data_IF_284515641231
#
_entry.id   IF_284515641231
#
_cell.length_a   1.000
_cell.length_b   1.000
_cell.length_c   1.000
_cell.angle_alpha   90.00
_cell.angle_beta   90.00
_cell.angle_gamma   90.00
#
_symmetry.space_group_name_H-M   'P 1'
#
loop_
_entity.id
_entity.type
_entity.pdbx_description
1 polymer ?
#
# COMPACT_ATOMS: atom_id res chain seq x y z
N UNK A 1 25.91 -7.86 -3.31
CA UNK A 1 25.02 -7.57 -3.53
C UNK A 1 23.76 -7.02 -2.59
N UNK A 2 23.63 -5.97 -2.32
CA UNK A 2 22.54 -5.70 -1.23
C UNK A 2 21.14 -5.10 -1.99
N UNK A 3 19.94 -5.47 -1.96
CA UNK A 3 19.17 -4.87 -3.26
C UNK A 3 17.99 -4.46 -1.76
N UNK A 4 17.73 -3.12 -2.29
CA UNK A 4 16.69 -2.66 -1.65
C UNK A 4 15.63 -1.94 -2.51
N UNK A 5 14.18 -1.74 -1.72
CA UNK A 5 13.25 -1.41 -2.50
C UNK A 5 13.19 0.46 -2.37
N UNK A 6 12.90 1.26 -3.50
CA UNK A 6 13.33 3.24 -2.83
C UNK A 6 12.41 3.69 -1.85
N UNK A 7 11.61 2.96 -1.27
CA UNK A 7 11.11 3.54 -0.20
C UNK A 7 11.72 2.94 1.50
N UNK A 8 12.48 2.13 0.84
CA UNK A 8 13.38 1.29 2.07
C UNK A 8 14.85 2.01 2.64
N UNK A 9 15.13 2.18 3.62
CA UNK A 9 16.86 2.64 3.96
C UNK A 9 17.37 1.47 4.44
N UNK A 10 18.78 1.70 4.64
CA UNK A 10 19.78 0.98 4.74
C UNK A 10 20.61 1.79 5.74
N UNK A 11 21.66 0.41 6.34
CA UNK A 11 22.35 1.39 7.08
C UNK A 11 23.91 0.67 6.51
N UNK A 12 24.55 1.76 6.17
CA UNK A 12 26.08 1.41 5.85
C UNK A 12 26.96 1.02 6.95
N UNK A 13 27.85 0.06 7.44
CA UNK A 13 28.55 -0.04 8.23
C UNK A 13 29.90 0.02 7.92
N UNK A 14 30.97 1.22 8.81
CA UNK A 14 32.33 0.82 8.91
C UNK A 14 32.86 0.44 10.03
N UNK A 15 33.87 -0.48 9.20
CA UNK A 15 34.79 -1.01 11.07
C UNK A 15 36.02 -0.69 10.42
N UNK A 16 36.71 -0.24 11.30
CA UNK A 16 38.31 0.03 11.19
C UNK A 16 39.36 -0.65 12.26
N UNK A 17 40.18 -1.50 11.82
CA UNK A 17 40.78 -1.97 12.53
C UNK A 17 42.20 -1.84 12.75
N UNK A 18 43.46 -1.60 13.88
CA UNK A 18 44.82 -1.35 13.59
C UNK A 18 44.66 0.11 14.18
N UNK A 19 46.22 1.01 13.15
CA UNK A 19 46.36 2.39 13.35
C UNK A 19 46.97 2.22 15.12
N UNK A 20 46.85 3.97 15.37
CA UNK A 20 47.69 3.98 16.75
C UNK A 20 46.50 3.73 17.91
N UNK A 21 46.67 3.04 18.79
CA UNK A 21 46.06 3.48 19.94
C UNK A 21 45.75 4.63 20.69
N UNK A 22 44.49 4.82 20.66
CA UNK A 22 43.98 5.82 21.48
C UNK A 22 43.71 7.12 20.62
N UNK A 23 43.88 7.29 18.97
CA UNK A 23 43.49 8.04 17.98
C UNK A 23 42.36 7.18 17.50
N UNK A 24 41.00 7.72 17.69
CA UNK A 24 39.96 7.20 16.94
C UNK A 24 39.51 7.77 15.36
N UNK A 25 39.51 6.66 14.76
CA UNK A 25 39.29 7.11 13.18
C UNK A 25 38.20 7.89 13.24
N UNK A 26 38.67 8.98 11.94
CA UNK A 26 37.26 9.85 11.08
C UNK A 26 37.17 9.17 10.25
N UNK A 27 35.97 9.30 9.54
CA UNK A 27 35.28 8.78 8.33
C UNK A 27 34.79 9.70 7.19
N UNK A 28 35.03 8.79 5.93
CA UNK A 28 34.57 10.24 5.14
C UNK A 28 33.70 9.41 4.00
N UNK A 29 32.60 9.34 3.90
CA UNK A 29 31.64 8.99 2.70
C UNK A 29 31.76 10.08 1.25
N UNK A 30 31.12 8.50 0.29
CA UNK A 30 31.05 9.21 -1.02
C UNK A 30 30.29 9.26 -2.05
N UNK A 31 29.62 8.92 -2.52
CA UNK A 31 29.04 10.41 -2.61
C UNK A 31 27.80 10.44 -1.92
N UNK A 32 27.59 12.19 -1.36
CA UNK A 32 26.58 12.07 -0.29
C UNK A 32 25.32 12.29 -0.33
N UNK A 33 25.10 12.15 -1.55
CA UNK A 33 23.41 11.97 -1.87
C UNK A 33 22.55 10.47 -1.45
N UNK A 34 21.77 11.07 -0.38
CA UNK A 34 20.73 10.19 -0.10
C UNK A 34 21.39 9.31 1.51
N UNK A 35 22.76 10.28 2.09
CA UNK A 35 23.08 9.96 3.23
C UNK A 35 22.60 10.48 4.10
N UNK A 36 22.22 10.03 5.18
CA UNK A 36 22.19 11.42 6.82
C UNK A 36 23.64 11.74 7.28
N UNK A 37 24.81 11.16 6.75
CA UNK A 37 25.76 12.05 7.24
C UNK A 37 26.99 11.07 6.40
N UNK A 38 28.00 12.24 6.37
CA UNK A 38 29.41 11.95 5.37
C UNK A 38 30.49 11.65 5.78
N UNK A 39 30.04 12.11 7.49
CA UNK A 39 31.63 12.05 8.19
C UNK A 39 31.64 11.16 9.79
N UNK A 40 30.68 10.06 8.99
CA UNK A 40 29.92 8.80 10.58
C UNK A 40 30.35 7.65 10.02
N UNK A 41 30.92 6.74 10.99
CA UNK A 41 30.90 5.08 10.85
C UNK A 41 29.94 4.49 9.89
N UNK A 42 29.04 4.80 10.31
CA UNK A 42 27.51 3.93 9.86
C UNK A 42 26.29 5.44 9.78
N UNK A 43 26.52 5.84 8.70
CA UNK A 43 25.11 6.22 8.10
C UNK A 43 24.14 5.56 7.52
N UNK A 44 22.78 6.20 7.93
CA UNK A 44 22.18 5.70 6.74
C UNK A 44 22.07 6.09 5.34
N UNK A 45 21.68 5.28 4.75
CA UNK A 45 21.48 5.68 2.80
C UNK A 45 20.03 5.42 3.23
N UNK A 46 18.88 6.51 2.34
CA UNK A 46 17.82 6.78 2.13
C UNK A 46 17.70 6.99 0.08
N UNK A 47 17.30 6.04 -0.25
CA UNK A 47 17.61 6.62 -2.10
C UNK A 47 16.83 7.35 -2.34
N UNK A 48 17.15 8.20 -3.45
CA UNK A 48 15.75 8.93 -4.25
C UNK A 48 15.18 8.40 -5.08
N UNK A 49 14.21 9.15 -5.06
CA UNK A 49 12.94 8.73 -6.14
C UNK A 49 13.77 8.43 -7.74
N UNK A 50 13.48 7.15 -7.89
CA UNK A 50 14.04 6.24 -9.44
C UNK A 50 12.74 5.73 -9.98
N UNK A 51 12.98 6.04 -11.51
CA UNK A 51 12.30 5.34 -12.40
C UNK A 51 12.17 3.83 -12.86
N UNK A 52 13.51 3.28 -12.57
CA UNK A 52 14.32 2.36 -12.98
C UNK A 52 15.04 2.00 -11.99
N UNK A 53 15.64 0.66 -12.20
CA UNK A 53 16.73 0.01 -11.32
C UNK A 53 17.66 0.89 -11.26
N UNK A 54 18.46 1.19 -10.25
CA UNK A 54 19.60 1.80 -10.44
C UNK A 54 20.70 1.46 -9.17
N UNK A 55 21.76 1.26 -9.41
CA UNK A 55 23.21 1.02 -8.91
C UNK A 55 23.85 2.34 -8.14
N UNK A 56 23.75 2.56 -6.64
CA UNK A 56 24.46 3.47 -6.19
C UNK A 56 25.81 2.77 -5.74
N UNK A 57 26.70 3.16 -5.84
CA UNK A 57 28.77 3.37 -5.41
C UNK A 57 28.92 4.31 -3.79
N UNK A 58 29.34 3.41 -3.22
CA UNK A 58 29.69 4.47 -2.21
C UNK A 58 31.15 4.20 -1.97
N UNK A 59 32.12 5.44 -1.71
CA UNK A 59 32.92 4.50 -1.13
C UNK A 59 33.33 5.46 0.53
N UNK A 60 33.87 4.83 1.68
CA UNK A 60 34.29 5.10 2.61
C UNK A 60 35.76 5.10 2.29
N UNK A 61 35.83 6.46 3.17
CA UNK A 61 37.62 6.92 3.58
C UNK A 61 37.66 6.81 5.14
N UNK A 62 39.10 5.73 5.53
CA UNK A 62 38.86 5.89 6.81
C UNK A 62 40.48 6.35 7.10
N UNK A 63 40.25 7.14 7.51
CA UNK A 63 41.62 7.88 8.06
C UNK A 63 42.01 7.82 9.48
N UNK A 64 43.37 7.33 9.67
CA UNK A 64 43.92 7.63 11.02
C UNK A 64 44.67 8.67 11.03
N UNK A 65 44.85 9.48 11.86
CA UNK A 65 45.10 11.05 11.49
C UNK A 65 46.36 11.78 12.86
N UNK A 66 46.95 10.95 13.87
CA UNK A 66 48.11 10.82 14.77
C UNK A 66 49.22 10.60 14.07
N UNK A 67 49.74 11.76 13.82
CA UNK A 67 51.76 11.78 13.78
C UNK A 67 51.76 12.18 11.72
N UNK A 68 51.30 10.91 11.53
CA UNK A 68 51.27 10.72 9.88
C UNK A 68 49.72 10.13 9.51
N UNK A 69 49.18 10.99 8.33
CA UNK A 69 48.34 10.43 7.65
C UNK A 69 47.89 9.08 7.08
N UNK A 70 47.33 7.93 7.81
CA UNK A 70 47.14 6.90 7.29
C UNK A 70 45.78 6.72 6.78
N UNK A 71 44.93 6.55 5.23
CA UNK A 71 44.00 6.51 4.81
C UNK A 71 43.52 5.09 3.85
N UNK A 72 42.29 4.59 4.23
CA UNK A 72 42.34 3.19 4.35
C UNK A 72 40.61 3.50 3.16
N UNK A 73 40.60 2.74 2.07
CA UNK A 73 39.37 2.68 1.14
C UNK A 73 38.67 1.43 1.43
N UNK A 74 37.13 1.91 0.89
CA UNK A 74 36.05 0.90 0.49
C UNK A 74 35.16 1.13 -0.01
N UNK A 75 34.44 0.39 -1.28
CA UNK A 75 33.00 0.68 -1.56
C UNK A 75 32.14 -0.13 -1.45
N UNK A 76 31.21 -0.22 -1.14
CA UNK A 76 30.22 -0.75 -1.38
C UNK A 76 29.03 -0.44 -2.10
N UNK A 77 28.36 -1.40 -3.04
CA UNK A 77 27.22 -1.00 -3.82
C UNK A 77 26.02 -1.36 -3.21
N UNK A 78 24.91 -0.97 -3.93
CA UNK A 78 23.63 -0.89 -3.64
C UNK A 78 22.92 -0.80 -4.60
N UNK A 79 21.92 -1.80 -4.77
CA UNK A 79 20.64 -1.74 -6.01
C UNK A 79 19.73 -1.36 -5.40
N UNK A 80 19.64 -0.35 -5.91
CA UNK A 80 17.56 0.20 -5.96
C UNK A 80 16.45 -0.33 -6.38
N UNK A 81 15.54 -0.45 -6.48
CA UNK A 81 14.34 -1.04 -7.11
C UNK A 81 13.41 -0.09 -7.08
N UNK A 82 12.88 0.63 -8.37
CA UNK A 82 11.66 1.66 -8.29
C UNK A 82 10.54 0.56 -7.00
N UNK A 83 9.68 1.49 -6.32
CA UNK A 83 8.43 0.79 -6.03
C UNK A 83 7.39 1.20 -7.37
N UNK A 84 6.06 0.23 -6.96
CA UNK A 84 5.15 0.77 -7.58
C UNK A 84 4.63 2.30 -7.77
N UNK A 85 4.02 2.91 -9.00
CA UNK A 85 3.28 4.29 -8.61
C UNK A 85 2.51 4.60 -7.97
N UNK A 86 1.55 5.13 -6.97
CA UNK A 86 1.01 5.52 -6.46
C UNK A 86 -0.13 6.13 -7.33
N UNK A 87 -1.40 5.20 -7.12
CA UNK A 87 -2.45 5.67 -8.09
C UNK A 87 -3.72 5.74 -7.36
N UNK A 88 -4.68 6.78 -7.88
CA UNK A 88 -5.87 6.66 -7.47
C UNK A 88 -7.06 5.48 -7.30
N UNK A 89 -7.79 5.15 -6.50
CA UNK A 89 -8.60 4.22 -6.04
C UNK A 89 -10.39 5.03 -6.32
N UNK A 90 -10.85 4.20 -7.32
CA UNK A 90 -12.79 4.63 -7.09
C UNK A 90 -13.37 3.28 -6.77
N UNK A 91 -14.94 3.88 -6.24
CA UNK A 91 -15.61 2.59 -6.50
C UNK A 91 -16.51 2.91 -8.15
N UNK A 92 -16.34 1.29 -8.19
CA UNK A 92 -18.06 1.55 -9.44
C UNK A 92 -19.23 1.98 -8.74
N UNK A 93 -19.54 1.66 -7.91
CA UNK A 93 -20.90 1.62 -6.61
C UNK A 93 -20.00 2.10 -5.39
N UNK A 94 -20.51 3.79 -4.87
CA UNK A 94 -20.04 3.60 -3.36
C UNK A 94 -20.96 3.44 -2.58
N UNK A 95 -22.51 3.82 -3.11
CA UNK A 95 -23.45 3.11 -2.42
C UNK A 95 -24.22 1.73 -3.04
N UNK A 96 -24.03 0.78 -2.26
CA UNK A 96 -24.51 -0.11 -2.42
C UNK A 96 -25.77 -1.06 -1.20
N UNK A 97 -26.87 -2.30 -1.84
CA UNK A 97 -27.77 -2.54 -0.89
C UNK A 97 -26.84 -3.42 -0.27
N UNK A 98 -27.59 -3.86 1.08
CA UNK A 98 -26.82 -5.09 2.05
C UNK A 98 -26.73 -6.23 1.22
N UNK A 99 -25.83 -6.86 1.51
CA UNK A 99 -25.24 -8.19 1.42
C UNK A 99 -25.38 -8.14 -0.24
N UNK A 100 -24.93 -6.80 -0.87
CA UNK A 100 -24.19 -6.89 -2.25
C UNK A 100 -22.72 -6.58 -2.37
N UNK A 101 -22.48 -6.66 -3.69
CA UNK A 101 -21.02 -5.95 -3.80
C UNK A 101 -21.03 -5.11 -4.71
N UNK A 102 -20.01 -4.22 -5.28
CA UNK A 102 -18.90 -3.60 -5.86
C UNK A 102 -17.57 -3.97 -6.22
N UNK A 103 -16.94 -3.29 -7.21
CA UNK A 103 -15.32 -3.07 -7.39
C UNK A 103 -15.29 -2.12 -7.24
N UNK A 104 -13.58 -2.28 -6.29
CA UNK A 104 -12.89 -0.61 -6.44
C UNK A 104 -12.20 -0.67 -7.71
N UNK A 105 -11.44 0.13 -8.06
CA UNK A 105 -11.73 0.31 -9.46
C UNK A 105 -10.29 0.85 -9.35
N UNK A 106 -9.25 0.68 -10.45
CA UNK A 106 -7.79 1.34 -10.75
C UNK A 106 -7.85 1.62 -12.15
N UNK A 107 -7.74 3.00 -12.54
CA UNK A 107 -7.60 3.68 -13.52
C UNK A 107 -6.13 3.29 -13.89
N UNK A 108 -5.18 2.67 -15.09
CA UNK A 108 -3.97 3.24 -15.39
C UNK A 108 -2.96 2.08 -14.59
N UNK A 109 -3.49 0.99 -13.87
CA UNK A 109 -2.56 -0.12 -13.58
C UNK A 109 -1.07 -0.28 -14.03
N UNK A 110 -0.71 -0.47 -13.53
CA UNK A 110 0.87 -0.92 -14.24
C UNK A 110 0.73 -2.75 -14.71
N UNK A 111 1.15 -2.82 -15.77
CA UNK A 111 1.73 -3.71 -16.51
C UNK A 111 3.16 -4.66 -15.56
N UNK A 112 3.15 -5.95 -14.87
CA UNK A 112 3.93 -6.67 -14.13
C UNK A 112 3.70 -6.53 -12.28
N UNK A 113 2.85 -5.23 -11.94
CA UNK A 113 2.53 -4.99 -10.58
C UNK A 113 1.09 -5.91 -10.26
N UNK A 114 0.78 -6.43 -9.45
CA UNK A 114 -0.06 -7.05 -8.77
C UNK A 114 -0.88 -6.28 -7.64
N UNK A 115 -1.98 -6.23 -7.61
CA UNK A 115 -2.63 -5.27 -7.07
C UNK A 115 -4.13 -5.81 -6.02
N UNK A 116 -3.19 -5.86 -4.61
CA UNK A 116 -4.26 -6.90 -3.70
C UNK A 116 -5.23 -5.93 -3.16
N UNK A 117 -6.38 -6.02 -3.10
CA UNK A 117 -7.80 -5.09 -2.50
C UNK A 117 -7.30 -6.08 -0.80
N UNK A 118 -7.50 -4.48 0.06
CA UNK A 118 -7.14 -4.95 1.36
C UNK A 118 -8.46 -4.23 2.09
N UNK A 119 -9.08 -4.29 3.36
CA UNK A 119 -9.73 -4.31 4.09
C UNK A 119 -8.50 -2.93 4.94
N UNK A 120 -9.37 -1.90 4.93
CA UNK A 120 -8.46 -0.57 5.63
C UNK A 120 -8.01 -0.77 7.18
N UNK A 121 -9.16 -1.19 7.99
CA UNK A 121 -9.55 -0.93 9.82
C UNK A 121 -7.94 -2.45 10.05
N UNK A 122 -7.52 -3.11 9.16
CA UNK A 122 -6.57 -4.30 9.51
C UNK A 122 -5.54 -4.51 8.27
N UNK A 123 -5.33 -4.64 7.61
CA UNK A 123 -5.13 -4.82 5.87
C UNK A 123 -5.43 -5.70 5.42
N UNK A 124 -6.31 -6.48 5.75
CA UNK A 124 -6.75 -7.75 5.49
C UNK A 124 -6.87 -7.88 4.30
N UNK A 125 -6.28 -9.06 3.26
CA UNK A 125 -6.48 -9.46 1.76
C UNK A 125 -7.69 -9.80 1.63
N UNK A 126 -8.64 -8.88 0.95
CA UNK A 126 -9.69 -9.80 0.27
C UNK A 126 -9.58 -10.59 -1.24
N UNK A 127 -10.17 -10.94 -1.54
CA UNK A 127 -9.97 -11.69 -3.00
C UNK A 127 -8.29 -12.11 -3.22
N UNK A 128 -8.04 -12.58 -4.81
CA UNK A 128 -6.90 -13.14 -4.64
C UNK A 128 -6.08 -11.88 -5.26
N UNK A 129 -5.05 -11.51 -5.57
CA UNK A 129 -4.53 -10.09 -6.34
C UNK A 129 -5.02 -10.43 -7.76
N UNK A 130 -4.91 -9.48 -8.26
CA UNK A 130 -5.61 -8.90 -9.81
C UNK A 130 -3.85 -8.06 -10.34
N UNK A 131 -3.27 -8.84 -11.50
CA UNK A 131 -2.43 -8.53 -12.15
C UNK A 131 -2.60 -6.97 -12.68
N UNK A 132 -1.83 -5.99 -12.96
CA UNK A 132 -1.89 -4.99 -13.57
C UNK A 132 -1.96 -5.10 -15.31
N UNK A 133 -2.72 -4.03 -16.02
CA UNK A 133 -2.83 -4.39 -17.33
C UNK A 133 -2.41 -3.53 -18.21
N UNK A 134 -1.94 -2.27 -17.96
CA UNK A 134 -1.78 -0.96 -18.63
C UNK A 134 -3.00 -0.63 -18.16
N UNK A 135 -4.53 -0.94 -17.96
CA UNK A 135 -5.73 0.00 -18.10
C UNK A 135 -6.09 -0.10 -16.77
N UNK A 136 -7.65 -0.08 -16.99
CA UNK A 136 -8.46 -0.35 -16.24
C UNK A 136 -8.80 -1.76 -14.97
N UNK A 137 -8.45 -1.85 -14.37
CA UNK A 137 -8.83 -3.17 -13.01
C UNK A 137 -9.74 -2.86 -12.24
N UNK A 138 -10.45 -4.08 -11.93
CA UNK A 138 -11.78 -4.30 -11.20
C UNK A 138 -11.51 -5.11 -9.95
N UNK A 139 -11.60 -4.67 -8.45
CA UNK A 139 -11.08 -5.78 -7.97
C UNK A 139 -12.35 -5.77 -6.94
N UNK A 140 -12.94 -6.92 -6.54
CA UNK A 140 -14.09 -7.62 -6.13
C UNK A 140 -14.29 -7.09 -4.69
N UNK A 141 -15.07 -6.61 -4.08
CA UNK A 141 -15.17 -6.30 -2.69
C UNK A 141 -15.89 -7.36 -1.82
N UNK A 142 -16.17 -8.36 -2.23
CA UNK A 142 -17.14 -9.22 -2.19
C UNK A 142 -18.31 -8.81 -1.28
N UNK A 143 -19.09 -9.58 -0.96
CA UNK A 143 -21.04 -8.91 -0.82
C UNK A 143 -20.65 -8.61 0.69
N UNK A 144 -21.16 -6.93 0.95
CA UNK A 144 -20.72 -6.09 2.16
C UNK A 144 -21.82 -5.97 2.79
N UNK A 145 -21.88 -6.19 4.53
CA UNK A 145 -23.04 -6.08 5.60
C UNK A 145 -22.88 -4.83 6.39
N UNK A 146 -22.47 -4.14 6.45
CA UNK A 146 -21.18 -2.84 6.64
C UNK A 146 -20.55 -1.98 6.13
N UNK A 147 -20.47 -0.51 6.31
CA UNK A 147 -20.00 0.15 5.61
C UNK A 147 -18.86 -0.25 5.59
N UNK A 148 -17.82 -0.36 4.74
CA UNK A 148 -16.12 -0.93 4.72
C UNK A 148 -15.57 0.39 4.04
N UNK A 149 -14.18 0.40 4.25
CA UNK A 149 -13.21 1.22 3.89
C UNK A 149 -12.00 -0.03 2.86
N UNK A 150 -11.80 0.68 2.44
CA UNK A 150 -10.68 -0.76 1.81
C UNK A 150 -9.47 0.74 0.69
N UNK A 151 -8.63 -0.03 0.65
CA UNK A 151 -7.16 0.53 1.03
C UNK A 151 -6.78 -0.92 -0.07
N UNK A 152 -5.30 -0.56 -1.04
CA UNK A 152 -5.00 -1.76 -2.37
C UNK A 152 -3.35 -1.54 -2.03
N UNK A 153 -2.88 -2.73 -1.92
CA UNK A 153 -1.54 -2.90 -1.78
C UNK A 153 -0.96 -3.47 -3.09
N UNK A 154 -0.14 -2.77 -3.71
CA UNK A 154 0.82 -3.17 -5.09
C UNK A 154 2.08 -3.57 -4.97
N UNK A 155 2.38 -4.11 -5.54
CA UNK A 155 3.71 -5.28 -5.47
C UNK A 155 4.12 -5.20 -6.81
N UNK A 156 5.93 -5.03 -7.20
CA UNK A 156 6.48 -5.35 -8.57
C UNK A 156 6.60 -6.91 -8.28
N UNK A 157 6.23 -7.44 -9.45
CA UNK A 157 6.02 -8.87 -9.43
C UNK A 157 7.19 -9.19 -9.71
N UNK A 158 8.54 -8.77 -10.26
CA UNK A 158 9.65 -8.84 -10.35
C UNK A 158 10.87 -8.69 -9.39
N UNK A 159 10.62 -8.22 -8.92
CA UNK A 159 11.52 -7.11 -7.71
C UNK A 159 11.18 -7.50 -6.15
N UNK A 160 9.62 -7.63 -5.80
CA UNK A 160 9.08 -7.49 -4.38
C UNK A 160 8.39 -6.24 -3.84
N UNK A 161 9.04 -5.14 -4.59
CA UNK A 161 8.89 -4.04 -4.27
C UNK A 161 7.62 -3.55 -4.12
N UNK A 162 6.66 -3.14 -3.39
CA UNK A 162 5.62 -2.79 -2.83
C UNK A 162 5.21 -1.19 -2.35
N UNK A 163 4.17 -0.79 -2.54
CA UNK A 163 3.45 0.13 -2.33
C UNK A 163 2.00 0.41 -2.12
N UNK A 164 1.52 1.08 -1.12
CA UNK A 164 0.53 1.51 -0.70
C UNK A 164 -0.41 2.75 -1.56
N UNK A 165 -1.38 2.47 -2.44
CA UNK A 165 -1.97 3.25 -3.81
C UNK A 165 -2.84 4.70 -2.91
N UNK A 166 -2.85 5.62 -3.40
CA UNK A 166 -2.60 7.23 -2.64
C UNK A 166 -3.84 7.55 -1.73
N UNK A 167 -5.04 6.84 -1.40
CA UNK A 167 -6.09 6.76 -0.89
C UNK A 167 -6.62 5.93 -0.95
N UNK A 168 -7.56 5.83 0.75
CA UNK A 168 -8.92 5.04 0.58
C UNK A 168 -10.16 5.32 -0.04
N UNK A 169 -11.02 4.23 -0.44
CA UNK A 169 -12.24 3.79 -0.75
C UNK A 169 -13.47 3.93 0.10
N UNK A 170 -14.55 4.47 0.44
CA UNK A 170 -15.43 3.95 1.53
C UNK A 170 -16.84 3.18 0.98
N UNK A 171 -16.83 2.31 0.20
CA UNK A 171 -18.31 1.84 0.46
C UNK A 171 -19.23 1.50 1.23
N UNK A 172 -20.56 2.60 1.22
CA UNK A 172 -21.70 2.48 2.39
C UNK A 172 -22.79 1.40 2.05
N UNK A 173 -23.00 1.14 2.34
CA UNK A 173 -24.14 -0.61 2.66
C UNK A 173 -25.08 0.54 3.35
N UNK A 174 -26.29 0.28 2.58
CA UNK A 174 -27.95 0.52 3.15
C UNK A 174 -28.49 -0.14 3.75
N UNK A 175 -29.30 0.08 4.41
CA UNK A 175 -30.25 -1.08 5.48
C UNK A 175 -30.64 -1.32 4.10
N UNK A 176 -30.66 -3.16 4.86
CA UNK A 176 -31.95 -3.93 4.13
C UNK A 176 -33.23 -3.55 4.26
N UNK A 177 -33.93 -3.64 3.28
CA UNK A 177 -35.32 -3.27 3.02
C UNK A 177 -35.93 -4.67 3.83
N UNK A 178 -36.65 -4.78 4.90
CA UNK A 178 -37.74 -5.53 5.27
C UNK A 178 -39.30 -5.00 5.36
N UNK A 179 -39.75 -6.07 3.97
CA UNK A 179 -41.34 -5.28 4.15
C UNK A 179 -41.81 -6.78 5.27
N UNK A 180 -43.30 -6.11 6.04
CA UNK A 180 -44.21 -7.36 6.94
C UNK A 180 -45.09 -6.99 6.30
N UNK A 181 -45.96 -7.75 6.15
CA UNK A 181 -47.38 -8.19 6.01
C UNK A 181 -47.83 -8.09 7.28
N UNK A 182 -48.82 -7.48 7.81
CA UNK A 182 -49.57 -7.02 9.42
C UNK A 182 -51.01 -7.80 8.50
N UNK A 183 -51.64 -8.10 8.00
CA UNK A 183 -52.55 -9.06 8.04
C UNK A 183 -52.33 -10.58 8.26
N UNK A 184 -53.01 -11.15 9.02
CA UNK A 184 -53.39 -12.40 8.75
C UNK A 184 -54.41 -13.17 7.65
N UNK A 185 -53.84 -14.72 7.83
CA UNK A 185 -54.87 -15.29 6.71
C UNK A 185 -56.16 -15.17 7.19
N UNK A 186 -56.83 -14.35 6.11
CA UNK A 186 -58.49 -13.75 6.66
C UNK A 186 -59.45 -15.01 5.53
N UNK A 187 -60.29 -15.46 6.07
CA UNK A 187 -61.53 -16.41 5.68
C UNK A 187 -62.09 -15.65 5.70
N UNK A 188 -62.72 -15.16 4.64
CA UNK A 188 -64.14 -14.17 4.13
C UNK A 188 -64.95 -14.82 3.85
N UNK A 189 -66.73 -13.87 3.87
CA UNK A 189 -67.77 -14.74 3.44
C UNK A 189 -67.68 -13.56 2.35
N UNK A 190 -69.09 -14.39 1.70
CA UNK A 190 -69.62 -13.26 0.69
C UNK A 190 -69.69 -12.21 0.93
N UNK A 191 -69.53 -11.07 0.61
CA UNK A 191 -69.82 -9.74 1.13
C UNK A 191 -68.67 -8.87 1.74
N UNK A 192 -68.01 -9.84 2.76
CA UNK A 192 -66.90 -9.31 3.44
C UNK A 192 -65.72 -8.87 2.81
N UNK A 193 -65.42 -7.55 3.53
CA UNK A 193 -63.66 -6.56 3.47
C UNK A 193 -63.08 -6.89 3.90
N UNK A 194 -61.76 -7.07 3.73
CA UNK A 194 -60.38 -7.14 4.65
C UNK A 194 -59.76 -6.01 3.92
N UNK A 195 -59.15 -5.53 5.34
CA UNK A 195 -58.44 -4.31 4.98
C UNK A 195 -56.86 -5.55 4.99
N UNK A 196 -56.13 -5.19 3.68
CA UNK A 196 -54.55 -5.70 4.28
C UNK A 196 -53.51 -4.05 4.27
N UNK A 197 -52.72 -4.35 5.43
CA UNK A 197 -51.80 -3.45 5.66
C UNK A 197 -50.44 -4.28 5.76
N UNK A 198 -49.31 -3.90 5.04
CA UNK A 198 -48.12 -3.57 4.84
C UNK A 198 -47.11 -2.66 5.61
N UNK A 199 -46.19 -2.98 6.11
CA UNK A 199 -45.02 -1.83 6.77
C UNK A 199 -43.95 -2.52 5.77
N UNK A 200 -42.79 -1.07 5.58
CA UNK A 200 -41.29 -1.56 5.05
C UNK A 200 -41.11 -0.77 6.17
N UNK A 201 -39.53 -1.40 6.41
CA UNK A 201 -38.72 -0.67 7.76
C UNK A 201 -36.94 -0.97 6.79
N UNK A 202 -36.70 0.01 7.09
CA UNK A 202 -35.26 -0.27 6.25
C UNK A 202 -35.39 0.67 4.88
N UNK A 203 -34.04 0.72 4.16
CA UNK A 203 -34.11 1.24 2.63
C UNK A 203 -33.31 2.80 2.91
N UNK A 204 -32.58 3.25 1.45
CA UNK A 204 -32.51 4.44 1.48
C UNK A 204 -33.51 5.25 0.41
N UNK A 205 -33.87 6.12 0.36
CA UNK A 205 -34.64 6.75 -0.42
C UNK A 205 -34.14 7.40 -1.39
N UNK A 206 -34.38 6.89 -2.66
CA UNK A 206 -33.77 6.61 -3.70
C UNK A 206 -34.01 8.39 -4.53
N UNK A 207 -32.88 8.94 -4.91
CA UNK A 207 -33.35 10.62 -5.37
C UNK A 207 -33.21 9.93 -7.23
N UNK A 208 -34.40 9.87 -7.28
CA UNK A 208 -34.86 10.19 -9.18
C UNK A 208 -35.26 10.96 -9.28
#
# INVERSE_FOLDING_TARGET
>A
DYILCEDETATLTASAVGGTVGSGYAYSWAPATGLSATNVANPTFTPPNIASQTIYNFTVTVTDNFGVVCTSQKTVSITVDPVPTGLTLTAAAPDICYGTSTNIQIAGSQSGVTYQLRNDAGDVAIGSPAAGTGGLINLPTGNLTANTTFNVFATITATGCDTEMNNTVTVTVNSQLTASAVSSDYILCEDETATLTASAVGGTVGSG
#
